data_IF_690085137530
#
_entry.id   IF_690085137530
#
_cell.length_a   1.000
_cell.length_b   1.000
_cell.length_c   1.000
_cell.angle_alpha   90.00
_cell.angle_beta   90.00
_cell.angle_gamma   90.00
#
_symmetry.space_group_name_H-M   'P 1'
#
loop_
_entity.id
_entity.type
_entity.pdbx_description
1 polymer ?
#
# COMPACT_ATOMS: atom_id res chain seq x y z
N UNK A 1 -32.89 -36.34 -49.82
CA UNK A 1 -32.47 -36.39 -48.08
C UNK A 1 -31.79 -35.54 -48.04
N UNK A 2 -32.02 -34.74 -47.10
CA UNK A 2 -31.23 -33.50 -46.46
C UNK A 2 -31.52 -33.48 -45.13
N UNK A 3 -30.28 -33.66 -44.37
CA UNK A 3 -30.09 -33.64 -43.52
C UNK A 3 -30.06 -32.03 -42.86
N UNK A 4 -31.22 -31.97 -41.73
CA UNK A 4 -31.18 -30.47 -41.26
C UNK A 4 -30.56 -30.58 -39.75
N UNK A 5 -29.32 -29.25 -39.80
CA UNK A 5 -28.53 -29.09 -39.16
C UNK A 5 -29.02 -28.37 -37.74
N UNK A 6 -29.95 -28.95 -36.63
CA UNK A 6 -30.55 -28.13 -35.39
C UNK A 6 -29.09 -27.47 -35.03
N UNK A 7 -29.32 -25.95 -34.57
CA UNK A 7 -28.37 -25.66 -33.72
C UNK A 7 -28.44 -26.11 -32.06
N UNK A 8 -27.59 -26.17 -31.37
CA UNK A 8 -27.34 -26.75 -29.97
C UNK A 8 -28.11 -25.29 -29.35
N UNK A 9 -28.12 -25.87 -27.67
CA UNK A 9 -28.44 -25.48 -26.86
C UNK A 9 -27.74 -23.88 -26.74
N UNK A 10 -27.96 -22.65 -26.79
CA UNK A 10 -27.41 -21.16 -26.12
C UNK A 10 -26.81 -21.35 -24.94
N UNK A 11 -25.36 -21.24 -24.67
CA UNK A 11 -25.25 -21.52 -23.04
C UNK A 11 -25.62 -20.15 -22.50
N UNK A 12 -26.52 -19.89 -21.76
CA UNK A 12 -27.26 -19.13 -20.50
C UNK A 12 -26.28 -17.98 -19.72
N UNK A 13 -25.78 -16.82 -20.51
CA UNK A 13 -25.09 -16.08 -19.25
C UNK A 13 -25.60 -15.84 -18.58
N UNK A 14 -25.19 -16.35 -16.62
CA UNK A 14 -25.67 -16.42 -15.55
C UNK A 14 -25.87 -14.55 -15.46
N UNK A 15 -27.32 -14.95 -14.54
CA UNK A 15 -27.72 -12.93 -14.64
C UNK A 15 -26.92 -12.68 -13.39
N UNK A 16 -26.45 -11.32 -13.25
CA UNK A 16 -26.16 -10.66 -12.36
C UNK A 16 -27.46 -10.13 -11.98
N UNK A 17 -27.61 -10.90 -10.35
CA UNK A 17 -28.50 -10.39 -9.26
C UNK A 17 -27.96 -10.04 -8.53
N UNK A 18 -27.47 -8.91 -8.34
CA UNK A 18 -27.05 -8.32 -6.42
C UNK A 18 -28.60 -8.44 -5.83
N UNK A 19 -28.22 -9.10 -4.35
CA UNK A 19 -29.32 -9.10 -3.57
C UNK A 19 -29.36 -10.62 -3.26
N UNK A 20 -27.84 -10.19 -1.72
CA UNK A 20 -28.37 -10.20 -0.65
C UNK A 20 -27.52 -10.39 0.42
N UNK A 21 -27.44 -9.67 1.50
CA UNK A 21 -26.03 -10.15 2.70
C UNK A 21 -26.45 -11.14 3.23
N UNK A 22 -26.00 -12.06 2.57
CA UNK A 22 -26.10 -13.50 2.88
C UNK A 22 -25.32 -14.42 1.68
N UNK A 23 -24.45 -13.80 1.29
CA UNK A 23 -23.71 -15.13 -0.25
C UNK A 23 -23.37 -16.23 0.95
N UNK A 24 -23.40 -17.09 0.01
CA UNK A 24 -22.56 -18.56 0.53
C UNK A 24 -21.00 -18.49 1.11
N UNK A 25 -20.60 -18.38 1.88
CA UNK A 25 -19.32 -18.58 2.27
C UNK A 25 -18.28 -19.67 1.45
N UNK A 26 -17.68 -18.61 1.19
CA UNK A 26 -15.82 -18.86 0.38
C UNK A 26 -15.46 -20.41 1.27
N UNK A 27 -15.13 -20.14 3.18
CA UNK A 27 -14.82 -20.95 4.07
C UNK A 27 -15.89 -20.78 4.94
N UNK A 28 -15.45 -21.82 5.66
CA UNK A 28 -15.93 -21.98 6.99
C UNK A 28 -15.99 -23.16 7.78
N UNK A 29 -15.77 -23.02 9.38
CA UNK A 29 -15.07 -23.87 10.17
C UNK A 29 -16.23 -24.92 9.85
N UNK A 30 -15.80 -26.74 10.29
CA UNK A 30 -16.36 -27.69 10.09
C UNK A 30 -17.02 -27.82 11.80
N UNK A 31 -18.32 -27.13 11.43
CA UNK A 31 -19.07 -27.77 12.64
C UNK A 31 -19.69 -29.46 12.81
N UNK A 32 -20.58 -29.59 13.35
CA UNK A 32 -21.17 -30.80 12.92
C UNK A 32 -21.69 -31.37 11.61
N UNK A 33 -22.35 -30.33 11.39
CA UNK A 33 -22.35 -30.54 9.80
C UNK A 33 -21.39 -31.07 8.44
N UNK A 34 -21.80 -32.12 7.66
CA UNK A 34 -20.74 -32.20 6.24
C UNK A 34 -20.81 -31.15 5.70
N UNK A 35 -18.96 -30.94 5.11
CA UNK A 35 -18.74 -30.30 4.07
C UNK A 35 -19.42 -29.68 2.69
N UNK A 36 -19.74 -28.91 2.22
CA UNK A 36 -20.22 -28.96 0.87
C UNK A 36 -19.62 -29.80 -0.41
N UNK A 37 -19.88 -30.77 -1.11
CA UNK A 37 -19.62 -31.16 -2.42
C UNK A 37 -18.68 -30.41 -2.94
N UNK A 38 -17.81 -31.13 -2.99
CA UNK A 38 -16.60 -30.25 -3.95
C UNK A 38 -15.68 -29.37 -3.30
N UNK A 39 -16.23 -28.84 -1.61
CA UNK A 39 -15.24 -28.11 -0.90
C UNK A 39 -13.73 -29.16 -0.36
N UNK A 40 -13.00 -28.63 -0.37
CA UNK A 40 -11.46 -28.81 0.13
C UNK A 40 -11.21 -28.65 1.62
N UNK A 41 -11.54 -29.91 2.88
CA UNK A 41 -10.99 -29.67 3.77
C UNK A 41 -9.65 -29.60 4.27
N UNK A 42 -9.32 -28.37 5.31
CA UNK A 42 -8.11 -27.99 5.77
C UNK A 42 -8.46 -28.53 7.73
N UNK A 43 -7.18 -29.01 8.13
CA UNK A 43 -7.04 -29.47 9.42
C UNK A 43 -5.93 -28.65 9.93
N UNK A 44 -5.90 -27.27 10.95
CA UNK A 44 -5.23 -26.99 11.41
C UNK A 44 -4.83 -27.55 13.41
N UNK A 45 -3.89 -28.09 13.16
CA UNK A 45 -2.88 -28.15 14.59
C UNK A 45 -2.91 -27.26 15.46
N UNK A 46 -3.16 -27.23 17.02
CA UNK A 46 -2.90 -26.61 17.80
C UNK A 46 -1.19 -26.01 18.16
N UNK A 47 -0.52 -26.25 17.00
CA UNK A 47 1.05 -26.12 16.53
C UNK A 47 0.88 -25.02 15.44
N UNK A 48 -0.09 -25.00 14.82
CA UNK A 48 -0.30 -23.80 13.26
C UNK A 48 -0.10 -24.92 12.15
N UNK A 49 0.02 -26.27 12.20
CA UNK A 49 0.57 -27.02 11.26
C UNK A 49 -0.93 -27.50 10.72
N UNK A 50 -1.47 -27.01 9.40
CA UNK A 50 -2.12 -26.78 8.61
C UNK A 50 -1.91 -28.67 7.75
N UNK A 51 -2.85 -29.13 7.59
CA UNK A 51 -3.09 -30.50 6.72
C UNK A 51 -4.09 -30.67 5.83
N UNK A 52 -3.97 -31.02 4.87
CA UNK A 52 -5.39 -31.86 4.28
C UNK A 52 -5.43 -33.13 4.41
N UNK A 53 -6.61 -33.38 4.82
CA UNK A 53 -7.14 -34.93 4.87
C UNK A 53 -7.27 -35.85 3.70
N UNK A 54 -6.75 -36.60 3.07
CA UNK A 54 -6.53 -36.98 1.93
C UNK A 54 -7.85 -38.15 1.37
N UNK A 55 -9.12 -37.96 2.37
CA UNK A 55 -10.17 -39.37 1.81
C UNK A 55 -11.37 -38.04 2.13
N UNK A 56 -12.14 -38.27 1.58
CA UNK A 56 -13.91 -37.81 2.06
C UNK A 56 -14.70 -38.71 2.03
N UNK A 57 -14.64 -38.82 3.06
CA UNK A 57 -15.67 -39.76 4.12
C UNK A 57 -16.14 -39.69 5.23
N UNK A 58 -17.41 -39.54 5.59
CA UNK A 58 -18.08 -39.18 6.90
C UNK A 58 -17.35 -39.23 8.46
N UNK A 59 -16.15 -39.39 8.58
CA UNK A 59 -15.16 -39.93 9.52
C UNK A 59 -14.01 -38.84 9.50
N UNK A 60 -13.95 -38.61 8.04
CA UNK A 60 -12.11 -37.69 8.23
C UNK A 60 -12.15 -35.99 8.87
N UNK A 61 -13.44 -35.93 9.04
CA UNK A 61 -13.74 -34.27 9.07
C UNK A 61 -13.60 -33.88 10.59
N UNK A 62 -13.28 -34.88 11.60
CA UNK A 62 -13.32 -34.86 12.98
C UNK A 62 -11.90 -34.39 13.08
N UNK A 63 -11.91 -33.18 13.61
CA UNK A 63 -10.95 -31.59 14.51
C UNK A 63 -10.65 -32.95 15.81
N UNK A 64 -9.13 -32.91 15.50
CA UNK A 64 -8.44 -34.05 17.30
C UNK A 64 -8.84 -33.16 18.27
N UNK A 65 -8.61 -33.15 19.30
CA UNK A 65 -8.68 -32.40 20.90
C UNK A 65 -8.20 -31.67 20.82
N UNK A 66 -8.19 -30.13 20.50
CA UNK A 66 -7.81 -28.81 20.13
C UNK A 66 -7.23 -28.75 18.76
N UNK A 67 -7.74 -29.23 17.80
CA UNK A 67 -7.43 -28.68 16.35
C UNK A 67 -8.74 -28.31 15.67
N UNK A 68 -8.69 -27.29 14.98
CA UNK A 68 -9.95 -26.93 14.21
C UNK A 68 -9.81 -27.58 12.80
N UNK A 69 -11.13 -27.48 12.11
CA UNK A 69 -11.18 -28.11 10.73
C UNK A 69 -11.79 -27.20 10.14
N UNK A 70 -11.33 -26.63 8.88
CA UNK A 70 -12.15 -25.87 8.02
C UNK A 70 -12.69 -26.64 6.97
N UNK A 71 -13.48 -25.87 6.10
CA UNK A 71 -13.68 -26.10 4.42
C UNK A 71 -13.72 -24.69 3.71
N UNK A 72 -13.07 -25.43 2.23
CA UNK A 72 -13.35 -24.07 1.48
C UNK A 72 -13.64 -24.69 0.30
N UNK A 73 -14.45 -23.61 -0.78
CA UNK A 73 -14.86 -23.75 -1.90
C UNK A 73 -13.90 -23.21 -2.83
N UNK A 74 -13.60 -24.05 -3.43
CA UNK A 74 -12.07 -23.86 -4.50
C UNK A 74 -12.68 -22.26 -5.59
N UNK A 75 -13.82 -22.63 -6.18
CA UNK A 75 -14.24 -21.63 -7.23
C UNK A 75 -14.77 -22.57 -8.02
N UNK A 76 -15.11 -21.87 -9.42
CA UNK A 76 -14.71 -20.42 -9.48
C UNK A 76 -15.77 -19.67 -8.88
N UNK A 77 -14.98 -18.45 -8.47
CA UNK A 77 -15.51 -17.09 -7.84
C UNK A 77 -15.54 -15.69 -8.72
N UNK A 78 -16.24 -14.88 -9.04
CA UNK A 78 -16.65 -13.35 -9.50
C UNK A 78 -16.62 -12.27 -8.27
N UNK A 79 -15.76 -11.15 -8.10
CA UNK A 79 -16.33 -10.60 -7.36
C UNK A 79 -16.06 -9.23 -8.43
N UNK A 80 -17.18 -7.97 -7.83
CA UNK A 80 -16.38 -6.42 -8.17
C UNK A 80 -16.07 -5.86 -7.05
N UNK A 81 -14.42 -5.19 -6.92
CA UNK A 81 -14.28 -4.05 -6.35
C UNK A 81 -14.12 -2.71 -7.04
N UNK A 82 -14.36 -1.57 -5.82
CA UNK A 82 -13.92 -0.71 -5.75
C UNK A 82 -12.34 0.30 -5.79
N UNK A 83 -11.08 -0.22 -6.06
CA UNK A 83 -9.83 -0.19 -5.45
C UNK A 83 -9.10 1.67 -5.91
N UNK A 84 -9.71 1.96 -6.53
CA UNK A 84 -9.49 3.54 -7.23
C UNK A 84 -10.45 4.65 -6.36
N UNK A 85 -9.26 4.83 -5.33
CA UNK A 85 -9.90 6.09 -4.69
C UNK A 85 -10.15 7.29 -5.25
N UNK A 86 -9.29 7.69 -6.36
CA UNK A 86 -9.65 8.72 -6.72
C UNK A 86 -10.47 8.85 -8.02
N UNK A 87 -11.07 7.63 -8.56
CA UNK A 87 -11.93 7.34 -9.69
C UNK A 87 -13.15 6.04 -8.89
N UNK A 88 -13.86 6.11 -7.88
CA UNK A 88 -15.18 5.41 -7.52
C UNK A 88 -15.67 4.77 -8.44
N UNK A 89 -16.13 5.57 -9.95
CA UNK A 89 -16.73 5.13 -10.87
C UNK A 89 -16.02 3.91 -11.82
N UNK A 90 -15.37 3.59 -11.84
CA UNK A 90 -13.79 2.43 -12.07
C UNK A 90 -14.03 1.25 -11.49
N UNK A 91 -14.10 0.51 -11.04
CA UNK A 91 -14.13 -0.75 -10.67
C UNK A 91 -13.66 -1.92 -11.48
N UNK A 92 -13.18 -3.23 -10.87
CA UNK A 92 -12.11 -4.12 -11.17
C UNK A 92 -13.53 -5.73 -10.84
N UNK A 93 -13.61 -6.01 -11.82
CA UNK A 93 -14.31 -7.14 -12.06
C UNK A 93 -13.10 -8.92 -12.08
N UNK A 94 -13.03 -8.90 -11.06
CA UNK A 94 -12.08 -10.66 -11.11
C UNK A 94 -12.54 -11.73 -10.62
N UNK A 95 -12.13 -12.36 -11.76
CA UNK A 95 -12.60 -14.12 -11.47
C UNK A 95 -11.45 -14.62 -11.40
N UNK A 96 -11.46 -15.57 -10.35
CA UNK A 96 -9.95 -16.50 -9.85
C UNK A 96 -10.83 -17.60 -9.14
N UNK A 97 -9.71 -18.70 -8.40
CA UNK A 97 -9.96 -19.80 -7.88
C UNK A 97 -8.89 -19.82 -6.58
N UNK A 98 -9.47 -20.63 -5.88
CA UNK A 98 -8.82 -20.68 -4.33
C UNK A 98 -7.28 -21.60 -5.10
N UNK A 99 -6.71 -21.96 -4.57
CA UNK A 99 -5.35 -22.87 -5.34
C UNK A 99 -5.69 -24.20 -4.97
N UNK A 100 -5.62 -25.11 -5.72
CA UNK A 100 -6.13 -26.53 -5.03
C UNK A 100 -4.47 -27.38 -4.89
N UNK A 101 -4.48 -28.47 -3.65
CA UNK A 101 -3.41 -28.79 -3.10
C UNK A 101 -2.19 -29.40 -3.81
N UNK A 102 -1.24 -28.17 -3.94
CA UNK A 102 0.29 -28.61 -4.31
C UNK A 102 0.69 -29.74 -3.57
N UNK A 103 1.11 -30.85 -3.73
CA UNK A 103 1.63 -31.88 -2.97
C UNK A 103 3.82 -31.73 -3.22
N UNK A 104 4.10 -30.37 -3.90
CA UNK A 104 5.39 -30.25 -3.51
C UNK A 104 5.42 -28.86 -2.30
N UNK A 105 4.49 -28.41 -2.21
CA UNK A 105 4.48 -26.95 -1.31
C UNK A 105 4.08 -27.49 0.33
N UNK A 106 4.97 -27.58 0.84
CA UNK A 106 4.71 -27.54 2.58
C UNK A 106 3.56 -27.05 3.03
N UNK A 107 3.27 -25.45 2.44
CA UNK A 107 2.12 -25.32 3.50
C UNK A 107 1.25 -24.44 1.89
N UNK A 108 0.03 -24.35 1.88
CA UNK A 108 -0.40 -23.59 0.89
C UNK A 108 -0.91 -22.51 1.32
N UNK A 109 -0.77 -21.38 0.65
CA UNK A 109 -0.73 -20.21 1.21
C UNK A 109 -2.31 -19.53 1.77
N UNK A 110 -3.19 -19.81 0.92
CA UNK A 110 -4.55 -19.63 1.35
C UNK A 110 -5.27 -20.76 2.68
N UNK A 111 -4.81 -21.73 3.12
CA UNK A 111 -4.34 -22.07 4.64
C UNK A 111 -3.87 -21.58 5.81
N UNK A 112 -2.91 -20.73 5.35
CA UNK A 112 -1.80 -19.91 5.90
C UNK A 112 -2.50 -18.45 6.37
N UNK A 113 -3.19 -18.06 5.18
CA UNK A 113 -4.23 -16.81 5.63
C UNK A 113 -5.31 -17.00 6.38
N UNK A 114 -5.90 -18.04 6.03
CA UNK A 114 -7.18 -18.79 6.65
C UNK A 114 -7.00 -18.88 8.16
N UNK A 115 -5.64 -19.48 8.32
CA UNK A 115 -5.59 -19.70 9.88
C UNK A 115 -4.64 -18.32 10.93
N UNK A 116 -4.32 -17.49 9.85
CA UNK A 116 -3.54 -16.23 10.45
C UNK A 116 -4.73 -15.20 10.81
N UNK A 117 -5.76 -14.84 9.84
CA UNK A 117 -6.05 -13.64 9.60
C UNK A 117 -8.28 -14.68 9.77
N UNK A 118 -8.50 -15.36 9.96
CA UNK A 118 -10.11 -15.70 9.86
C UNK A 118 -10.18 -16.58 11.03
N UNK A 119 -9.34 -17.73 11.13
CA UNK A 119 -8.84 -18.48 12.35
C UNK A 119 -9.10 -17.99 13.64
N UNK A 120 -10.06 -18.11 14.66
CA UNK A 120 -9.81 -17.48 15.60
C UNK A 120 -10.75 -15.96 15.86
N UNK A 121 -11.03 -15.77 14.82
CA UNK A 121 -11.74 -14.31 14.51
C UNK A 121 -13.11 -14.66 14.54
N UNK A 122 -13.30 -15.52 13.39
CA UNK A 122 -15.04 -15.55 13.05
C UNK A 122 -14.77 -16.93 12.34
N UNK A 123 -15.83 -17.59 12.51
CA UNK A 123 -16.36 -19.23 12.11
C UNK A 123 -16.87 -19.19 10.62
N UNK A 124 -17.12 -18.21 9.89
CA UNK A 124 -16.92 -18.35 7.88
C UNK A 124 -16.34 -17.22 7.45
N UNK A 125 -16.07 -17.40 6.14
CA UNK A 125 -15.84 -15.98 5.68
C UNK A 125 -16.52 -16.05 4.75
N UNK A 126 -17.41 -15.20 4.71
CA UNK A 126 -18.56 -14.68 3.51
C UNK A 126 -17.60 -13.92 2.31
N UNK A 127 -18.23 -14.21 0.98
CA UNK A 127 -17.60 -13.83 -0.39
C UNK A 127 -17.31 -12.30 0.25
N UNK A 128 -18.62 -11.24 0.40
CA UNK A 128 -17.95 -10.41 0.48
C UNK A 128 -16.77 -9.95 1.49
N UNK A 129 -16.74 -10.47 2.70
CA UNK A 129 -15.74 -10.17 3.31
C UNK A 129 -14.57 -10.71 2.94
N UNK A 130 -14.30 -11.89 1.85
CA UNK A 130 -13.00 -12.26 1.10
C UNK A 130 -12.90 -10.99 0.47
N UNK A 131 -13.75 -10.50 -0.41
CA UNK A 131 -13.77 -9.36 -1.35
C UNK A 131 -13.16 -8.41 -0.94
N UNK A 132 -13.63 -7.56 0.45
CA UNK A 132 -13.37 -6.45 0.93
C UNK A 132 -11.82 -6.44 1.43
N UNK A 133 -11.55 -7.53 1.81
CA UNK A 133 -10.30 -7.58 2.26
C UNK A 133 -9.04 -7.89 1.33
N UNK A 134 -9.64 -7.92 0.09
CA UNK A 134 -8.83 -8.29 -1.50
C UNK A 134 -8.37 -6.25 -1.74
N UNK A 135 -9.60 -6.01 -1.71
CA UNK A 135 -9.93 -4.62 -2.04
C UNK A 135 -9.10 -3.50 -0.80
N UNK A 136 -8.89 -3.58 0.26
CA UNK A 136 -8.54 -2.97 1.09
C UNK A 136 -6.74 -3.42 1.05
N UNK A 137 -6.30 -4.75 0.57
CA UNK A 137 -4.82 -5.37 0.30
C UNK A 137 -4.42 -4.14 -1.20
N UNK A 138 -5.61 -4.62 -2.05
CA UNK A 138 -4.80 -3.93 -3.32
C UNK A 138 -4.95 -1.85 -3.09
N UNK A 139 -5.77 -1.62 -2.47
CA UNK A 139 -5.80 -0.18 -2.06
C UNK A 139 -4.16 0.28 -1.42
N UNK A 140 -3.72 -0.85 -0.21
CA UNK A 140 -2.77 -0.45 0.53
C UNK A 140 -1.51 -1.19 -0.49
N UNK A 141 -1.54 -1.25 -1.48
CA UNK A 141 -0.27 -1.74 -2.40
C UNK A 141 -0.41 -0.58 -3.70
N UNK A 142 -1.19 0.36 -3.92
CA UNK A 142 -1.61 1.30 -4.71
C UNK A 142 -1.07 2.70 -4.10
N UNK A 143 -1.53 2.70 -2.54
CA UNK A 143 -0.95 3.66 -1.79
C UNK A 143 0.31 3.37 -1.41
N UNK A 144 0.90 2.79 -1.41
CA UNK A 144 2.13 2.17 -1.10
C UNK A 144 3.18 2.36 -2.42
N UNK A 145 2.49 2.31 -3.48
CA UNK A 145 3.59 2.47 -5.04
C UNK A 145 3.94 0.93 -5.28
N UNK A 146 3.70 -0.12 -4.40
CA UNK A 146 4.01 -1.71 -4.36
C UNK A 146 3.36 -2.02 -5.80
N UNK A 147 1.99 -1.65 -6.30
CA UNK A 147 1.43 -1.86 -7.62
C UNK A 147 1.34 -0.39 -7.98
N UNK A 148 1.43 -0.32 -9.11
CA UNK A 148 1.45 0.71 -10.22
C UNK A 148 0.57 0.89 -11.19
N UNK A 149 -0.70 1.96 -10.61
CA UNK A 149 -1.76 1.95 -11.49
C UNK A 149 -1.03 2.70 -12.80
N UNK A 150 -1.04 1.78 -13.83
CA UNK A 150 -0.75 2.76 -15.32
C UNK A 150 -2.02 3.47 -15.86
N UNK A 151 -1.46 4.95 -16.41
CA UNK A 151 -2.63 6.20 -16.86
C UNK A 151 -3.64 4.82 -18.07
N UNK A 152 -3.37 3.62 -18.05
CA UNK A 152 -4.20 2.39 -18.59
C UNK A 152 -4.23 2.98 -20.32
N UNK A 153 -3.46 2.97 -20.80
CA UNK A 153 -3.07 3.60 -22.18
C UNK A 153 -2.35 2.52 -23.31
N UNK A 154 -1.80 2.04 -23.15
CA UNK A 154 -1.29 0.65 -23.55
C UNK A 154 -2.00 -1.03 -22.99
N UNK A 155 -1.95 -1.57 -23.68
CA UNK A 155 -2.05 -3.29 -23.25
C UNK A 155 -1.18 -3.47 -22.44
N UNK A 156 0.49 -3.11 -22.42
CA UNK A 156 1.75 -3.99 -22.01
C UNK A 156 1.21 -2.92 -20.37
N UNK A 157 0.95 -1.64 -20.16
CA UNK A 157 0.48 -1.41 -18.95
C UNK A 157 -0.39 -2.36 -18.38
N UNK A 158 -1.36 -2.50 -18.89
CA UNK A 158 -2.67 -2.96 -18.58
C UNK A 158 -2.08 -4.60 -17.84
N UNK A 159 -1.10 -5.05 -18.88
CA UNK A 159 -0.10 -6.70 -18.35
C UNK A 159 0.30 -6.44 -17.18
N UNK A 160 1.16 -5.54 -16.70
CA UNK A 160 2.17 -5.09 -15.99
C UNK A 160 1.65 -5.04 -14.40
N UNK A 161 0.43 -3.88 -14.72
CA UNK A 161 -0.65 -4.22 -13.53
C UNK A 161 -1.62 -5.28 -12.80
N UNK A 162 -1.77 -6.29 -14.00
CA UNK A 162 -2.24 -7.45 -14.11
C UNK A 162 -0.90 -8.38 -13.29
N UNK A 163 -0.24 -8.29 -13.77
CA UNK A 163 1.03 -9.31 -13.36
C UNK A 163 1.66 -9.30 -11.52
N UNK A 164 1.47 -7.76 -11.20
CA UNK A 164 1.35 -7.36 -10.26
C UNK A 164 0.15 -7.93 -8.79
N UNK A 165 -1.01 -7.45 -9.76
CA UNK A 165 -2.28 -7.96 -8.78
C UNK A 165 -2.07 -9.44 -8.86
N UNK A 166 -1.88 -10.49 -9.51
CA UNK A 166 -1.67 -11.69 -9.49
C UNK A 166 -0.50 -12.28 -8.92
N UNK A 167 0.32 -11.47 -8.48
CA UNK A 167 1.06 -11.77 -7.46
C UNK A 167 0.83 -11.34 -6.29
N UNK A 168 0.20 -9.79 -6.37
CA UNK A 168 -0.44 -9.54 -4.13
C UNK A 168 -1.14 -10.81 -3.89
N UNK A 169 -2.29 -11.11 -4.98
CA UNK A 169 -3.36 -11.90 -4.74
C UNK A 169 -2.95 -13.31 -3.93
N UNK A 170 -1.94 -13.89 -4.99
CA UNK A 170 -1.36 -15.42 -5.01
C UNK A 170 -0.42 -15.20 -3.35
N UNK A 171 0.27 -14.20 -3.07
CA UNK A 171 1.50 -14.17 -2.74
C UNK A 171 0.74 -14.24 -1.48
N UNK A 172 -0.25 -13.28 -0.91
CA UNK A 172 -1.09 -12.67 0.00
C UNK A 172 -2.30 -13.96 0.63
N UNK A 173 -2.96 -13.87 -0.43
CA UNK A 173 -4.47 -15.21 -0.13
C UNK A 173 -4.35 -16.44 -0.72
N UNK A 174 -3.14 -16.44 -1.68
CA UNK A 174 -3.02 -17.81 -2.21
C UNK A 174 -4.51 -18.63 -3.30
N UNK A 175 -4.67 -17.28 -4.28
CA UNK A 175 -5.47 -17.44 -4.81
C UNK A 175 -4.99 -16.84 -6.16
N UNK A 176 -5.48 -17.62 -7.49
CA UNK A 176 -5.12 -17.35 -8.62
C UNK A 176 -6.27 -16.65 -9.81
N UNK A 177 -5.90 -15.65 -10.68
CA UNK A 177 -6.62 -14.71 -11.02
C UNK A 177 -6.98 -15.49 -12.30
N UNK A 178 -7.96 -15.90 -12.42
CA UNK A 178 -8.17 -16.28 -14.18
C UNK A 178 -8.49 -14.97 -15.41
N UNK A 179 -9.08 -14.13 -14.66
CA UNK A 179 -9.53 -12.84 -15.78
C UNK A 179 -9.61 -11.53 -14.05
N UNK A 180 -9.65 -10.38 -14.95
CA UNK A 180 -9.23 -9.02 -14.45
C UNK A 180 -9.45 -8.11 -15.47
N UNK A 181 -10.68 -7.54 -15.57
CA UNK A 181 -11.05 -6.33 -16.15
C UNK A 181 -11.39 -5.37 -15.74
N UNK A 182 -11.55 -4.11 -16.02
CA UNK A 182 -11.87 -2.68 -15.96
C UNK A 182 -13.94 -2.88 -16.27
N UNK A 183 -14.43 -2.62 -15.04
CA UNK A 183 -15.38 -2.12 -14.94
C UNK A 183 -16.49 -0.76 -14.70
N UNK A 184 -17.38 -0.34 -14.98
CA UNK A 184 -18.02 0.69 -14.99
C UNK A 184 -19.37 -0.30 -13.49
N UNK A 185 -18.97 0.09 -12.17
CA UNK A 185 -20.40 -0.48 -11.34
C UNK A 185 -21.17 0.01 -11.28
N UNK A 186 -22.28 -0.28 -11.76
CA UNK A 186 -23.69 0.43 -11.84
C UNK A 186 -24.47 0.11 -10.16
N UNK A 187 -23.60 -0.58 -9.44
CA UNK A 187 -24.49 -0.52 -7.71
C UNK A 187 -23.52 -0.05 -7.31
N UNK A 188 -23.18 1.11 -7.26
CA UNK A 188 -22.41 2.26 -6.47
C UNK A 188 -23.37 3.72 -6.45
N UNK A 189 -23.42 4.00 -4.97
CA UNK A 189 -23.69 5.14 -4.83
C UNK A 189 -22.79 6.44 -4.83
N UNK A 190 -23.06 6.97 -6.12
CA UNK A 190 -22.22 8.42 -6.45
C UNK A 190 -22.22 9.20 -5.78
N UNK A 191 -23.90 9.92 -5.68
CA UNK A 191 -24.44 10.66 -5.15
C UNK A 191 -24.03 10.65 -3.20
N UNK A 192 -24.59 9.27 -3.09
CA UNK A 192 -23.60 9.15 -1.45
C UNK A 192 -22.79 9.80 -1.21
N UNK A 193 -21.69 9.22 -1.68
CA UNK A 193 -19.77 9.01 -1.55
C UNK A 193 -19.48 11.10 -2.07
N UNK A 194 -20.20 11.23 -3.06
CA UNK A 194 -20.01 12.64 -3.50
C UNK A 194 -20.19 13.89 -2.75
N UNK A 195 -21.64 13.52 -1.72
CA UNK A 195 -21.67 14.21 -0.58
C UNK A 195 -20.70 13.91 0.34
N UNK A 196 -20.83 12.71 1.03
CA UNK A 196 -19.34 12.36 1.73
C UNK A 196 -18.01 13.13 1.68
N UNK A 197 -17.35 13.38 0.52
CA UNK A 197 -16.73 13.72 0.28
C UNK A 197 -16.72 15.26 0.78
N UNK A 198 -17.80 15.84 0.11
CA UNK A 198 -18.00 17.44 0.54
C UNK A 198 -18.47 17.93 1.45
N UNK A 199 -19.10 16.83 2.01
CA UNK A 199 -18.76 16.85 3.81
C UNK A 199 -17.68 17.04 4.38
N UNK A 200 -16.56 16.52 4.18
CA UNK A 200 -15.06 16.29 4.30
C UNK A 200 -14.07 17.53 4.12
N UNK A 201 -14.83 17.57 2.97
CA UNK A 201 -14.06 19.51 2.38
C UNK A 201 -14.14 20.15 3.01
N UNK A 202 -15.11 20.92 3.67
CA UNK A 202 -16.06 22.18 3.83
C UNK A 202 -15.07 21.98 5.23
N UNK A 203 -14.35 23.23 4.65
CA UNK A 203 -13.48 23.99 5.73
C UNK A 203 -14.87 24.26 7.08
N UNK A 204 -14.16 24.55 8.13
CA UNK A 204 -15.32 24.71 8.90
C UNK A 204 -15.80 26.40 9.03
N UNK A 205 -16.77 26.26 8.72
CA UNK A 205 -17.21 27.34 9.07
C UNK A 205 -17.05 28.70 9.21
N UNK A 206 -16.84 30.11 8.73
CA UNK A 206 -16.58 31.29 9.78
C UNK A 206 -17.17 31.64 10.76
N UNK A 207 -16.61 31.53 11.87
CA UNK A 207 -17.78 31.77 13.10
C UNK A 207 -17.96 33.41 13.35
N UNK A 208 -19.03 33.83 13.51
CA UNK A 208 -19.28 35.47 13.29
C UNK A 208 -18.62 36.02 14.20
N UNK A 209 -18.24 37.72 13.76
CA UNK A 209 -16.92 38.11 14.61
C UNK A 209 -17.07 38.10 15.91
N UNK A 210 -16.58 38.11 17.16
CA UNK A 210 -16.54 37.96 18.35
C UNK A 210 -15.87 39.90 18.57
N UNK A 211 -16.35 40.41 19.23
CA UNK A 211 -16.33 41.59 19.97
C UNK A 211 -14.51 42.09 19.88
N UNK A 212 -14.23 42.77 19.73
CA UNK A 212 -12.26 43.01 19.96
C UNK A 212 -11.56 42.21 20.71
N UNK A 213 -10.98 41.40 20.73
CA UNK A 213 -10.27 40.88 21.57
C UNK A 213 -9.30 41.24 21.47
N UNK A 214 -8.26 41.46 22.42
CA UNK A 214 -6.58 41.79 22.66
C UNK A 214 -5.93 41.16 21.24
N UNK A 215 -4.49 41.68 20.39
CA UNK A 215 -4.36 41.85 19.88
C UNK A 215 -3.60 39.74 19.69
N UNK A 216 -3.65 39.41 18.51
CA UNK A 216 -3.33 37.84 18.20
C UNK A 216 -2.12 38.16 18.85
N UNK A 217 -1.49 37.92 19.87
CA UNK A 217 -0.45 36.77 20.04
C UNK A 217 0.51 36.03 18.90
N UNK A 218 1.19 36.05 18.40
CA UNK A 218 1.58 35.26 16.94
C UNK A 218 1.48 33.83 17.49
N UNK A 219 0.59 33.16 17.08
CA UNK A 219 0.41 31.74 17.33
C UNK A 219 1.95 31.11 16.53
N UNK A 220 3.18 30.75 17.75
CA UNK A 220 4.57 30.04 17.38
C UNK A 220 3.89 28.82 16.32
N UNK A 221 4.80 28.81 15.25
CA UNK A 221 4.76 27.65 14.26
C UNK A 221 5.07 26.79 14.88
N UNK A 222 4.37 25.24 15.09
CA UNK A 222 4.37 23.93 15.45
C UNK A 222 6.15 23.67 15.00
N UNK A 223 7.00 23.47 16.03
CA UNK A 223 8.10 23.08 16.01
C UNK A 223 8.46 21.56 14.94
N UNK A 224 9.45 21.78 14.14
CA UNK A 224 9.29 20.87 12.82
C UNK A 224 9.20 19.29 13.24
N UNK A 225 8.68 18.35 12.76
CA UNK A 225 8.70 16.88 12.87
C UNK A 225 10.32 16.04 11.82
N UNK A 226 11.08 16.62 12.78
CA UNK A 226 12.51 15.41 12.53
C UNK A 226 12.14 14.63 12.38
N UNK A 227 11.91 13.76 13.04
CA UNK A 227 11.72 12.63 12.32
C UNK A 227 11.29 11.82 11.45
N UNK A 228 10.03 12.69 11.33
CA UNK A 228 9.27 12.91 9.60
C UNK A 228 10.53 13.23 8.52
N UNK A 229 10.79 14.44 9.04
CA UNK A 229 11.61 14.53 7.59
C UNK A 229 12.76 13.89 7.43
N UNK A 230 13.24 13.36 8.30
CA UNK A 230 14.39 12.50 8.05
C UNK A 230 14.17 10.98 7.48
N UNK A 231 12.87 10.32 7.91
CA UNK A 231 12.52 9.51 7.46
C UNK A 231 12.07 9.56 5.84
N UNK A 232 11.31 10.79 5.31
CA UNK A 232 11.32 11.08 4.15
C UNK A 232 12.45 11.23 3.37
N UNK A 233 13.30 12.00 3.76
CA UNK A 233 14.77 11.73 2.79
C UNK A 233 15.27 10.51 2.28
N UNK A 234 15.38 9.79 3.89
CA UNK A 234 15.65 8.20 3.56
C UNK A 234 15.29 7.44 2.33
N UNK A 235 14.46 7.72 2.43
CA UNK A 235 13.17 6.88 1.51
C UNK A 235 13.38 7.64 0.07
N UNK A 236 13.16 8.81 0.05
CA UNK A 236 12.80 9.68 -1.40
C UNK A 236 14.48 9.99 -2.22
N UNK A 237 15.42 9.92 -1.75
CA UNK A 237 17.06 10.42 -1.83
C UNK A 237 17.43 8.99 -3.09
N UNK A 238 17.32 8.18 -2.50
CA UNK A 238 17.02 7.10 -3.72
C UNK A 238 16.54 6.82 -4.93
N UNK A 239 14.96 7.31 -4.50
CA UNK A 239 14.36 7.41 -5.76
C UNK A 239 14.98 8.44 -6.80
N UNK A 240 14.88 9.70 -6.05
CA UNK A 240 15.38 11.16 -6.53
C UNK A 240 16.48 11.02 -7.34
N UNK A 241 17.66 10.21 -7.29
CA UNK A 241 18.56 9.33 -7.86
C UNK A 241 18.61 8.82 -8.89
N UNK A 242 17.45 7.94 -9.05
CA UNK A 242 17.15 6.56 -10.33
C UNK A 242 15.84 8.03 -11.37
N UNK A 243 15.34 8.46 -10.58
CA UNK A 243 14.61 9.45 -11.49
C UNK A 243 15.55 10.47 -12.05
N UNK A 244 16.88 11.05 -11.33
CA UNK A 244 17.27 11.49 -12.65
C UNK A 244 18.18 10.89 -13.66
N UNK A 245 17.77 9.46 -13.23
CA UNK A 245 18.92 8.58 -14.81
C UNK A 245 18.42 8.49 -15.36
N UNK A 246 16.90 8.71 -15.08
CA UNK A 246 16.07 7.95 -16.54
C UNK A 246 16.20 9.62 -17.18
N UNK A 247 16.26 10.84 -16.79
CA UNK A 247 15.95 11.74 -17.67
C UNK A 247 16.61 11.79 -18.35
N UNK A 248 16.80 12.13 -19.67
CA UNK A 248 17.49 12.69 -21.02
C UNK A 248 18.69 13.82 -20.31
N UNK A 249 19.89 13.46 -20.25
CA UNK A 249 21.01 14.12 -19.98
C UNK A 249 21.84 15.56 -21.51
N UNK A 250 22.09 16.63 -21.11
CA UNK A 250 22.85 17.02 -21.87
C UNK A 250 24.06 17.08 -22.29
N UNK A 251 24.67 16.64 -20.77
CA UNK A 251 25.81 17.13 -20.11
C UNK A 251 26.12 15.60 -19.18
N UNK A 252 26.80 14.64 -19.58
CA UNK A 252 27.31 13.39 -18.86
C UNK A 252 28.11 13.94 -17.34
N UNK A 253 28.69 14.41 -17.79
CA UNK A 253 29.89 14.94 -16.76
C UNK A 253 29.04 15.75 -15.62
N UNK A 254 28.33 16.86 -15.74
CA UNK A 254 27.38 17.33 -15.27
C UNK A 254 26.34 16.47 -13.97
N UNK A 255 25.72 15.60 -15.09
CA UNK A 255 24.78 14.75 -14.56
C UNK A 255 25.29 13.40 -13.79
N UNK A 256 26.93 12.89 -13.81
CA UNK A 256 27.38 12.35 -13.04
C UNK A 256 27.90 13.05 -11.38
N UNK A 257 27.89 14.55 -11.50
CA UNK A 257 28.23 14.86 -10.51
C UNK A 257 26.95 15.61 -9.96
N UNK A 258 25.74 15.78 -10.08
CA UNK A 258 25.16 15.55 -9.21
C UNK A 258 24.13 14.27 -8.71
N UNK A 259 24.77 13.39 -9.69
CA UNK A 259 24.08 12.01 -8.98
C UNK A 259 25.21 11.42 -8.02
N UNK A 260 26.45 12.38 -7.27
CA UNK A 260 27.34 11.63 -6.85
C UNK A 260 27.00 12.84 -6.01
N UNK A 261 26.59 13.63 -5.57
CA UNK A 261 26.03 14.66 -4.32
C UNK A 261 25.22 13.98 -3.69
N UNK A 262 23.81 13.93 -4.45
CA UNK A 262 22.46 12.98 -4.42
C UNK A 262 22.97 12.23 -3.21
N UNK A 263 24.06 11.06 -4.02
CA UNK A 263 24.47 9.68 -2.91
C UNK A 263 25.31 10.17 -1.61
N UNK A 264 26.01 10.92 -1.47
CA UNK A 264 26.70 11.52 -0.05
C UNK A 264 25.41 12.36 0.64
N UNK A 265 24.55 12.97 -0.22
CA UNK A 265 23.29 13.52 0.53
C UNK A 265 22.51 12.09 1.34
N UNK A 266 22.75 11.25 0.38
CA UNK A 266 21.32 9.74 0.81
C UNK A 266 22.24 9.05 2.46
N UNK A 267 24.00 9.31 1.98
CA UNK A 267 24.86 8.09 2.86
C UNK A 267 24.59 9.13 4.30
N UNK A 268 24.61 10.57 4.64
CA UNK A 268 24.52 12.03 5.74
C UNK A 268 23.22 11.14 6.14
N UNK A 269 21.97 11.50 5.57
CA UNK A 269 20.68 11.23 6.13
C UNK A 269 20.77 9.85 6.61
N UNK A 270 21.16 8.70 6.07
CA UNK A 270 21.63 7.61 7.07
C UNK A 270 22.43 7.11 8.08
N UNK A 271 23.31 7.98 8.48
CA UNK A 271 24.17 8.35 9.31
C UNK A 271 23.39 9.39 10.51
N UNK A 272 22.34 10.19 10.53
CA UNK A 272 21.75 11.29 10.90
C UNK A 272 21.04 10.22 12.11
N UNK A 273 20.99 10.26 13.19
CA UNK A 273 20.10 10.00 14.22
C UNK A 273 18.79 11.48 13.83
N UNK A 274 17.59 10.70 14.57
CA UNK A 274 16.50 12.04 14.97
C UNK A 274 16.67 12.54 15.71
N UNK A 275 16.04 13.26 16.14
CA UNK A 275 16.29 14.12 17.82
C UNK A 275 15.78 13.60 18.76
N UNK A 276 14.86 12.26 18.81
CA UNK A 276 14.81 11.93 20.09
C UNK A 276 15.75 10.72 20.48
N UNK A 277 16.18 10.39 19.32
CA UNK A 277 16.86 9.55 19.11
C UNK A 277 18.86 9.76 18.90
N UNK A 278 19.03 10.70 18.79
CA UNK A 278 20.69 11.50 18.84
C UNK A 278 20.90 11.54 20.89
N UNK A 279 20.10 11.76 21.51
CA UNK A 279 21.45 11.79 22.87
C UNK A 279 19.31 10.80 23.75
N UNK A 280 20.28 9.80 23.58
CA UNK A 280 19.29 8.69 24.76
C UNK A 280 19.52 9.58 26.40
N UNK A 281 18.07 9.11 26.80
CA UNK A 281 18.38 9.84 28.46
C UNK A 281 18.39 11.43 28.62
N UNK A 282 18.87 12.52 27.80
CA UNK A 282 19.19 13.61 27.90
C UNK A 282 18.33 14.56 26.85
N UNK A 283 17.67 15.28 27.27
CA UNK A 283 16.44 16.68 26.65
C UNK A 283 17.71 17.20 26.44
N UNK A 284 17.64 17.58 24.86
CA UNK A 284 18.78 18.59 23.63
C UNK A 284 18.01 19.89 24.33
N UNK A 285 19.03 20.66 24.35
CA UNK A 285 18.26 22.16 24.47
C UNK A 285 16.94 23.03 23.12
N UNK A 286 16.32 23.64 23.81
CA UNK A 286 14.97 23.89 22.62
C UNK A 286 15.33 24.71 21.46
N UNK A 287 16.58 25.28 21.59
CA UNK A 287 17.52 26.09 20.78
C UNK A 287 18.04 25.49 19.57
N UNK A 288 18.32 24.02 19.98
CA UNK A 288 19.33 23.16 19.43
C UNK A 288 18.56 22.00 18.64
N UNK A 289 17.33 22.11 19.24
CA UNK A 289 16.26 21.16 18.64
C UNK A 289 15.61 21.68 17.72
N UNK A 290 15.32 22.76 17.94
CA UNK A 290 14.93 23.95 16.79
C UNK A 290 15.63 24.48 14.92
N UNK A 291 17.16 24.63 15.48
CA UNK A 291 18.37 24.77 14.79
C UNK A 291 17.98 23.36 13.91
N UNK A 292 18.23 22.14 14.24
CA UNK A 292 18.42 20.92 13.68
C UNK A 292 17.00 20.42 13.22
N UNK A 293 15.56 20.55 13.61
CA UNK A 293 14.41 20.01 12.75
C UNK A 293 14.26 21.23 12.02
N UNK A 294 14.98 22.55 11.61
CA UNK A 294 14.53 23.51 11.45
C UNK A 294 16.09 22.77 9.92
N UNK A 295 16.60 22.84 9.79
CA UNK A 295 17.82 21.52 8.60
C UNK A 295 17.19 21.20 7.88
N UNK A 296 16.24 19.92 8.84
CA UNK A 296 15.83 18.96 8.62
C UNK A 296 14.92 19.14 7.65
N UNK A 297 14.20 20.48 8.04
CA UNK A 297 12.81 20.59 7.29
C UNK A 297 13.30 21.25 6.16
N UNK A 298 14.03 22.15 5.92
CA UNK A 298 14.32 23.01 4.91
C UNK A 298 14.90 21.87 4.12
N UNK A 299 15.75 20.39 4.55
CA UNK A 299 16.43 19.76 3.59
C UNK A 299 15.19 19.15 2.49
N UNK A 300 14.30 18.51 3.47
CA UNK A 300 12.89 18.30 3.14
C UNK A 300 12.26 19.42 1.86
N UNK A 301 12.16 20.35 2.19
CA UNK A 301 11.86 21.04 1.22
C UNK A 301 12.34 21.32 -0.03
N UNK A 302 13.71 21.09 -0.42
CA UNK A 302 14.76 21.30 -1.04
C UNK A 302 14.75 19.83 -1.89
N UNK A 303 14.27 18.81 -1.45
CA UNK A 303 13.63 17.60 -1.96
C UNK A 303 12.04 18.16 -2.94
N UNK A 304 11.14 18.67 -2.22
CA UNK A 304 10.14 19.15 -2.98
C UNK A 304 10.08 20.05 -4.00
N UNK A 305 11.22 20.86 -4.03
CA UNK A 305 12.07 21.48 -5.33
C UNK A 305 12.70 20.57 -6.39
N UNK A 306 13.14 19.65 -5.77
CA UNK A 306 14.09 18.71 -6.66
C UNK A 306 13.08 17.42 -7.37
N UNK A 307 11.76 17.46 -7.14
CA UNK A 307 10.53 16.62 -7.52
C UNK A 307 9.75 17.20 -8.37
N UNK A 308 9.94 18.90 -8.13
CA UNK A 308 9.02 19.57 -8.79
C UNK A 308 9.60 19.89 -10.19
N UNK A 309 11.10 19.92 -10.04
CA UNK A 309 11.56 19.86 -11.34
C UNK A 309 12.14 18.98 -11.88
N UNK A 310 12.10 17.73 -11.68
CA UNK A 310 12.06 16.46 -12.55
C UNK A 310 10.67 16.49 -12.73
N UNK A 311 9.56 16.99 -12.31
CA UNK A 311 7.94 16.55 -13.55
C UNK A 311 7.93 18.02 -14.22
N UNK A 312 9.11 18.95 -14.09
CA UNK A 312 9.02 20.09 -14.68
C UNK A 312 9.58 19.87 -16.34
N UNK A 313 10.97 18.93 -16.21
CA UNK A 313 11.65 18.44 -17.61
C UNK A 313 11.38 17.25 -18.40
N UNK A 314 10.44 16.89 -17.34
CA UNK A 314 9.61 15.70 -17.78
C UNK A 314 8.67 16.41 -19.30
N UNK A 315 8.45 17.14 -19.27
CA UNK A 315 7.27 18.26 -19.66
C UNK A 315 7.74 19.08 -21.27
N UNK A 316 8.78 19.82 -20.52
CA UNK A 316 10.02 20.71 -21.37
C UNK A 316 11.25 20.30 -21.20
N UNK A 317 12.44 20.19 -22.17
CA UNK A 317 13.47 20.02 -22.06
C UNK A 317 14.36 20.52 -21.08
N UNK A 318 14.27 20.71 -20.20
CA UNK A 318 14.46 21.45 -18.65
C UNK A 318 16.33 21.54 -18.61
N UNK A 319 16.35 22.68 -18.25
CA UNK A 319 18.18 23.24 -17.80
C UNK A 319 18.53 22.66 -16.62
N UNK A 320 19.20 22.06 -16.44
CA UNK A 320 20.28 21.08 -15.66
C UNK A 320 20.49 22.26 -14.20
N UNK A 321 21.01 23.29 -14.57
CA UNK A 321 21.01 24.93 -13.52
C UNK A 321 20.32 24.50 -12.41
N UNK A 322 18.85 24.81 -12.84
CA UNK A 322 18.15 24.30 -11.70
C UNK A 322 18.10 23.66 -10.50
N UNK A 323 18.70 22.18 -11.04
CA UNK A 323 18.50 21.04 -10.70
C UNK A 323 20.12 20.99 -10.04
N UNK A 324 21.32 21.95 -10.30
CA UNK A 324 22.66 22.34 -9.36
C UNK A 324 21.97 22.95 -7.86
N UNK A 325 21.93 24.48 -8.39
CA UNK A 325 20.93 25.06 -7.49
C UNK A 325 20.55 24.43 -6.29
N UNK A 326 19.48 23.34 -6.56
CA UNK A 326 18.66 22.71 -5.79
C UNK A 326 19.15 21.77 -4.91
N UNK A 327 19.91 20.85 -5.40
CA UNK A 327 20.92 19.51 -4.77
C UNK A 327 22.02 20.43 -3.59
N UNK A 328 22.51 21.48 -4.10
CA UNK A 328 23.36 22.58 -3.64
C UNK A 328 22.46 22.86 -2.18
N UNK A 329 21.11 22.97 -2.08
CA UNK A 329 20.67 23.81 -1.19
C UNK A 329 20.36 22.57 -0.12
N UNK A 330 20.16 21.39 -0.82
CA UNK A 330 20.05 20.01 0.12
C UNK A 330 21.27 19.84 0.73
N UNK A 331 22.38 19.91 0.06
CA UNK A 331 23.65 19.56 0.84
C UNK A 331 23.85 20.11 1.36
N UNK A 332 23.95 21.89 1.05
CA UNK A 332 23.79 22.81 2.39
C UNK A 332 23.14 22.01 3.75
N UNK A 333 22.04 22.08 4.08
CA UNK A 333 21.13 22.02 4.93
C UNK A 333 21.62 20.63 5.37
N UNK A 334 21.73 19.83 5.00
CA UNK A 334 22.28 18.51 5.12
C UNK A 334 24.01 18.68 6.55
N UNK A 335 24.53 19.45 5.55
CA UNK A 335 25.79 19.87 6.36
C UNK A 335 25.36 21.04 7.46
N UNK A 336 24.54 21.66 7.46
CA UNK A 336 24.23 22.47 8.48
C UNK A 336 23.54 21.66 9.87
N UNK A 337 22.80 21.04 9.33
CA UNK A 337 22.09 20.22 10.08
C UNK A 337 23.61 19.36 11.49
N UNK A 338 24.24 19.05 10.06
CA UNK A 338 25.04 17.98 11.03
C UNK A 338 26.43 18.54 11.67
N UNK A 339 26.91 19.91 11.82
CA UNK A 339 27.16 20.56 11.58
C UNK A 339 26.77 21.01 13.44
N UNK A 340 25.66 21.42 13.17
CA UNK A 340 24.97 21.52 14.89
C UNK A 340 24.96 20.24 15.66
N UNK A 341 24.87 19.57 15.17
CA UNK A 341 24.47 18.02 16.10
C UNK A 341 25.93 17.80 16.54
N UNK A 342 27.29 17.73 15.58
CA UNK A 342 28.77 17.81 16.30
C UNK A 342 28.77 18.71 17.61
N UNK A 343 28.32 20.23 17.77
CA UNK A 343 28.65 21.07 18.52
C UNK A 343 27.78 20.56 19.94
N UNK A 344 26.47 19.92 19.81
CA UNK A 344 26.26 19.99 20.39
C UNK A 344 26.62 18.65 21.65
N UNK A 345 27.21 17.96 20.97
CA UNK A 345 28.37 16.63 21.49
C UNK A 345 29.27 17.14 22.24
N UNK A 346 29.88 18.09 21.47
CA UNK A 346 31.17 18.84 21.78
C UNK A 346 31.13 19.75 22.73
N UNK A 347 30.72 20.53 23.14
CA UNK A 347 30.40 21.53 24.30
C UNK A 347 30.65 20.65 26.27
N UNK A 348 30.47 19.51 25.68
CA UNK A 348 30.03 18.41 27.40
C UNK A 348 31.46 17.91 26.83
N UNK A 349 32.84 18.11 26.48
CA UNK A 349 33.99 17.84 26.61
C UNK A 349 34.72 18.59 27.61
N UNK A 350 34.36 19.76 27.58
CA UNK A 350 35.23 20.47 27.66
C UNK A 350 35.28 21.20 29.81
N UNK A 351 33.93 20.65 30.22
CA UNK A 351 33.15 20.96 31.97
C UNK A 351 33.35 19.49 32.88
N UNK A 352 34.62 18.84 32.80
CA UNK A 352 35.33 18.03 33.74
C UNK A 352 36.42 18.76 34.22
N UNK A 353 36.79 19.60 35.55
CA UNK A 353 37.96 19.19 36.54
C UNK A 353 37.48 18.44 37.47
#
# INVERSE_FOLDING_TARGET
MTVGHEPGPRRREPSLHGGEAGGAPVAACCGDAAPPAGATVVVFGADGQARRPAAFGARATMAGKGETAWWFDSGPHTIGLVPFAGAPELGLRLAFVVDAADPRLARQRFDLFLFSEVAGQCDRLPLGDLAGRIELALRAALDQGTLDLPPCTSLAEWNAFRAGLDELLYMRFGITVDDCVPVELDDVDFAGMLRGRAAESMPPRPAEPPEPLPPPVAARPPDPDDAAALRRLFLELPDAARALRSLPAPAFALRQALLQRLALAALDVNTMPALAWSAPGHARGRDEQRRLGGASAAAARALDELWAQFAAMKRTSGDDTELERIVANLAFHLAGRRADAAAGTGERREIAP
#
